data_IF_063917900927
#
_entry.id   IF_063917900927
#
_cell.length_a   1.000
_cell.length_b   1.000
_cell.length_c   1.000
_cell.angle_alpha   90.00
_cell.angle_beta   90.00
_cell.angle_gamma   90.00
#
_symmetry.space_group_name_H-M   'P 1'
#
loop_
_entity.id
_entity.type
_entity.pdbx_description
1 polymer ?
#
# COMPACT_ATOMS: atom_id res chain seq x y z
N UNK A 1 9.59 -6.96 -29.63
CA UNK A 1 8.36 -6.61 -28.91
C UNK A 1 8.59 -7.56 -27.45
N UNK A 2 9.10 -6.15 -26.71
CA UNK A 2 9.47 -6.15 -25.05
C UNK A 2 8.06 -6.63 -24.30
N UNK A 3 7.75 -7.69 -23.69
CA UNK A 3 6.90 -8.23 -22.85
C UNK A 3 7.38 -7.55 -21.59
N UNK A 4 6.96 -6.40 -21.22
CA UNK A 4 7.00 -5.62 -19.39
C UNK A 4 6.68 -6.95 -18.86
N UNK A 5 7.18 -7.82 -18.59
CA UNK A 5 6.35 -8.54 -17.62
C UNK A 5 5.90 -7.24 -16.18
N UNK A 6 4.73 -7.17 -15.80
CA UNK A 6 4.20 -6.83 -14.95
C UNK A 6 5.14 -6.67 -13.53
N UNK A 7 6.05 -6.30 -12.85
CA UNK A 7 6.62 -7.05 -11.23
C UNK A 7 5.79 -7.50 -10.90
N UNK A 8 5.98 -8.94 -10.98
CA UNK A 8 5.17 -9.51 -9.99
C UNK A 8 5.43 -9.38 -8.51
N UNK A 9 4.72 -7.97 -8.22
CA UNK A 9 4.64 -7.56 -6.98
C UNK A 9 3.55 -8.15 -6.57
N UNK A 10 3.89 -9.26 -5.43
CA UNK A 10 3.18 -10.64 -4.61
C UNK A 10 1.59 -9.70 -4.38
N UNK A 11 0.69 -10.00 -5.04
CA UNK A 11 -0.61 -10.05 -4.73
C UNK A 11 -1.32 -9.45 -3.20
N UNK A 12 -0.24 -9.80 -2.43
CA UNK A 12 -0.67 -9.60 -0.70
C UNK A 12 -0.32 -8.53 -0.45
N UNK A 13 -1.02 -7.42 -0.67
CA UNK A 13 -1.84 -6.24 0.25
C UNK A 13 -0.68 -4.83 -0.50
N UNK A 14 -1.27 -4.42 -1.28
CA UNK A 14 -0.87 -3.12 -1.72
C UNK A 14 -1.65 -2.19 -0.64
N UNK A 15 -0.90 -1.53 -0.24
CA UNK A 15 -1.04 -0.13 0.62
C UNK A 15 -1.00 1.31 -0.49
N UNK A 16 -1.35 2.56 0.46
CA UNK A 16 -1.17 3.59 -0.98
C UNK A 16 -0.51 4.59 0.19
N UNK A 17 0.37 5.68 -0.29
CA UNK A 17 0.65 6.30 0.64
C UNK A 17 -0.07 7.60 0.33
N UNK A 18 -0.63 8.27 0.79
CA UNK A 18 -1.77 9.17 0.90
C UNK A 18 -1.59 10.39 1.51
N UNK A 19 -0.65 11.13 2.95
CA UNK A 19 -0.46 11.61 3.37
C UNK A 19 1.12 12.03 3.70
N UNK A 20 1.53 12.97 3.87
CA UNK A 20 2.85 13.39 4.50
C UNK A 20 3.42 14.23 4.69
N UNK A 21 3.60 14.45 6.04
CA UNK A 21 4.01 16.02 6.42
C UNK A 21 6.07 16.08 6.92
N UNK A 22 6.84 17.01 6.47
CA UNK A 22 7.77 16.95 6.61
C UNK A 22 8.51 16.01 5.81
N UNK A 23 9.71 15.51 6.72
CA UNK A 23 10.91 14.44 5.47
C UNK A 23 10.81 12.94 6.09
N UNK A 24 9.82 12.34 4.97
CA UNK A 24 9.41 10.98 4.84
C UNK A 24 10.01 10.74 3.48
N UNK A 25 10.67 9.46 3.47
CA UNK A 25 11.58 8.55 2.78
C UNK A 25 11.06 6.94 2.77
N UNK A 26 11.14 6.39 1.49
CA UNK A 26 10.21 4.90 1.53
C UNK A 26 11.46 4.50 0.86
N UNK A 27 11.89 3.20 1.16
CA UNK A 27 12.52 2.59 0.58
C UNK A 27 11.97 1.23 -0.22
N UNK A 28 11.72 1.04 -1.09
CA UNK A 28 10.95 -0.20 -1.67
C UNK A 28 11.89 -1.47 -1.42
N UNK A 29 11.15 -2.28 -1.62
CA UNK A 29 11.84 -4.03 -1.28
C UNK A 29 13.32 -4.04 -2.52
N UNK A 30 13.14 -3.55 -4.04
CA UNK A 30 13.27 -3.10 -4.76
C UNK A 30 14.60 -2.80 -4.97
N UNK A 31 14.38 -1.39 -4.06
CA UNK A 31 15.69 -0.30 -4.30
C UNK A 31 16.59 -0.40 -2.93
N UNK A 32 17.87 -0.08 -3.42
CA UNK A 32 19.13 -0.21 -2.82
C UNK A 32 19.25 0.97 -1.72
N UNK A 33 18.05 2.40 -2.06
CA UNK A 33 18.62 3.38 -1.21
C UNK A 33 16.75 3.87 -1.09
N UNK A 34 17.04 4.60 0.35
CA UNK A 34 15.90 5.46 0.74
C UNK A 34 15.43 6.50 -0.06
N UNK A 35 14.33 6.68 -1.15
CA UNK A 35 14.37 7.73 -1.75
C UNK A 35 13.00 8.95 -0.87
N UNK A 36 13.20 9.81 -1.29
CA UNK A 36 11.95 10.76 -1.11
C UNK A 36 10.63 10.52 -2.26
N UNK A 37 9.65 9.88 -1.32
CA UNK A 37 8.72 9.06 -2.09
C UNK A 37 7.42 10.29 -2.21
N UNK A 38 6.74 10.02 -3.55
CA UNK A 38 5.58 11.43 -3.88
C UNK A 38 4.24 10.84 -3.16
N UNK A 39 2.93 11.51 -3.13
CA UNK A 39 2.34 11.34 -3.15
C UNK A 39 1.67 9.97 -4.29
N UNK A 40 0.64 9.12 -3.05
CA UNK A 40 -0.03 8.07 -4.65
C UNK A 40 0.90 6.81 -4.50
N UNK A 41 2.06 7.02 -4.14
CA UNK A 41 3.01 5.84 -4.04
C UNK A 41 2.12 4.23 -4.16
N UNK A 42 2.29 3.10 -4.43
CA UNK A 42 2.27 2.18 -4.26
C UNK A 42 2.91 0.92 -3.47
N UNK A 43 2.84 0.51 -2.00
CA UNK A 43 4.10 0.52 -1.50
C UNK A 43 3.39 -1.34 -1.20
N UNK A 44 4.53 -2.05 -0.70
CA UNK A 44 3.95 -3.47 -0.19
C UNK A 44 4.48 -3.60 1.47
N UNK A 45 3.94 -4.63 1.43
CA UNK A 45 4.38 -4.89 3.13
C UNK A 45 5.80 -4.88 3.66
N UNK A 46 6.59 -5.10 2.68
CA UNK A 46 8.12 -5.27 2.93
C UNK A 46 9.27 -4.14 2.63
N UNK A 47 8.24 -3.05 2.32
CA UNK A 47 8.69 -1.72 2.06
C UNK A 47 8.88 -1.30 3.50
N UNK A 48 10.10 0.12 3.34
CA UNK A 48 10.26 0.84 4.46
C UNK A 48 9.91 2.36 4.59
N UNK A 49 9.36 2.84 5.96
CA UNK A 49 9.20 4.25 5.79
C UNK A 49 10.44 4.64 6.92
N UNK A 50 10.61 5.48 6.08
CA UNK A 50 11.53 6.66 7.38
C UNK A 50 10.86 7.51 7.49
N UNK A 51 10.67 7.83 8.83
CA UNK A 51 10.26 9.24 9.35
C UNK A 51 11.32 9.92 10.09
N UNK A 52 11.83 11.37 9.78
CA UNK A 52 13.02 12.06 10.32
C UNK A 52 11.03 13.15 11.66
N UNK A 53 12.55 13.52 12.64
CA UNK A 53 11.68 14.06 13.74
C UNK A 53 10.83 15.43 13.90
N UNK A 54 9.39 14.91 13.81
CA UNK A 54 8.31 15.90 13.55
C UNK A 54 7.46 15.39 12.12
N UNK A 55 8.18 14.68 11.57
CA UNK A 55 7.63 14.14 10.45
C UNK A 55 5.59 12.99 10.73
N UNK A 56 5.38 12.91 9.74
CA UNK A 56 4.39 11.76 9.90
C UNK A 56 3.88 11.64 8.58
N UNK A 57 3.70 10.20 8.61
CA UNK A 57 2.83 9.71 7.12
C UNK A 57 1.33 9.17 7.46
N UNK A 58 0.42 9.44 6.69
CA UNK A 58 -0.66 8.86 6.31
C UNK A 58 -1.01 7.40 5.35
N UNK A 59 -1.34 6.06 5.68
CA UNK A 59 -0.68 5.00 4.77
C UNK A 59 -2.22 4.58 4.81
N UNK A 60 -2.91 4.50 3.35
CA UNK A 60 -4.13 3.43 3.43
C UNK A 60 -3.48 2.13 3.32
N UNK A 61 -3.97 1.22 4.41
CA UNK A 61 -3.32 -0.19 4.36
C UNK A 61 -4.42 -1.07 3.31
N UNK A 62 -3.97 -1.95 2.94
CA UNK A 62 -5.17 -2.80 2.12
C UNK A 62 -6.20 -3.29 2.60
N UNK A 63 -6.40 -3.40 4.12
CA UNK A 63 -8.21 -3.66 4.61
C UNK A 63 -8.73 -2.67 4.47
N UNK A 64 -8.29 -1.28 4.00
CA UNK A 64 -9.10 -0.03 3.44
C UNK A 64 -9.26 1.02 4.64
N UNK A 65 -8.22 0.78 6.10
CA UNK A 65 -8.10 1.48 7.68
C UNK A 65 -6.92 2.15 7.09
N UNK A 66 -7.14 3.81 7.39
CA UNK A 66 -6.03 4.80 6.96
C UNK A 66 -5.54 4.88 8.45
N UNK A 67 -4.05 4.51 8.40
CA UNK A 67 -3.00 4.70 9.54
C UNK A 67 -2.19 5.95 9.07
N UNK A 68 -1.86 6.58 10.75
CA UNK A 68 -0.84 7.79 10.30
C UNK A 68 -0.09 7.34 11.61
N UNK A 69 1.18 7.36 10.91
CA UNK A 69 2.26 7.05 11.65
C UNK A 69 2.94 8.43 12.02
N UNK A 70 3.24 8.86 13.21
CA UNK A 70 4.30 9.51 13.69
C UNK A 70 5.66 9.40 14.30
N UNK A 71 5.79 8.27 14.53
CA UNK A 71 7.28 8.24 15.46
C UNK A 71 8.54 7.93 14.71
N UNK A 72 9.03 8.79 14.95
CA UNK A 72 10.33 9.01 14.25
C UNK A 72 11.26 7.93 14.01
N UNK A 73 11.66 7.12 12.67
CA UNK A 73 12.35 5.83 12.49
C UNK A 73 12.52 5.27 11.67
N UNK A 74 12.80 4.21 11.34
CA UNK A 74 12.37 3.07 9.69
C UNK A 74 11.30 2.01 10.87
N UNK A 75 10.46 2.09 9.82
CA UNK A 75 9.42 1.22 9.78
C UNK A 75 9.10 0.30 8.99
N UNK A 76 9.09 -0.82 8.99
CA UNK A 76 8.09 -1.93 8.40
C UNK A 76 6.56 -1.17 7.81
N UNK A 77 6.16 -1.58 6.82
CA UNK A 77 4.94 -1.47 6.29
C UNK A 77 4.11 -2.31 6.75
N UNK A 78 4.75 -3.48 7.27
CA UNK A 78 3.55 -4.80 8.06
C UNK A 78 3.68 -4.84 9.24
N UNK A 79 4.53 -3.82 10.20
CA UNK A 79 4.65 -3.32 11.12
C UNK A 79 3.04 -2.33 11.65
N UNK A 80 3.37 -1.35 10.67
CA UNK A 80 2.25 -0.30 10.37
C UNK A 80 0.79 -0.94 10.01
N UNK A 81 1.02 -1.38 9.07
CA UNK A 81 -0.09 -2.10 8.20
C UNK A 81 -0.36 -3.72 8.48
N UNK A 82 -1.32 -3.86 9.67
CA UNK A 82 -1.60 -5.32 9.62
C UNK A 82 -1.88 -5.58 8.65
N UNK A 83 -1.48 -6.96 8.58
CA UNK A 83 -1.66 -8.04 6.70
C UNK A 83 -2.83 -7.62 6.76
N UNK A 84 -3.74 -6.72 5.77
CA UNK A 84 -5.36 -7.03 5.07
C UNK A 84 -5.26 -8.39 4.19
N UNK A 85 -6.65 -8.75 4.12
CA UNK A 85 -6.50 -10.31 3.23
C UNK A 85 -6.28 -9.77 2.19
N UNK A 86 -5.78 -10.65 1.27
CA UNK A 86 -5.71 -10.74 -0.08
C UNK A 86 -7.71 -10.01 -0.51
N UNK A 87 -6.80 -8.90 -1.02
CA UNK A 87 -7.92 -7.74 -1.83
C UNK A 87 -8.38 -8.90 -3.60
N UNK A 88 -7.03 -8.79 -4.38
CA UNK A 88 -6.98 -10.09 -5.19
C UNK A 88 -7.40 -11.48 -5.03
N UNK A 89 -8.47 -11.70 -4.89
CA UNK A 89 -8.83 -13.22 -4.83
C UNK A 89 -8.67 -14.03 -7.00
N UNK A 90 -7.88 -14.77 -6.80
CA UNK A 90 -8.09 -14.82 -8.43
C UNK A 90 -9.50 -16.04 -7.84
N UNK A 91 -10.30 -15.69 -8.14
CA UNK A 91 -11.12 -16.76 -7.64
C UNK A 91 -12.19 -16.97 -9.24
N UNK A 92 -12.13 -18.91 -9.84
CA UNK A 92 -12.31 -19.01 -11.24
C UNK A 92 -13.87 -18.80 -11.66
N UNK A 93 -14.56 -18.68 -10.29
CA UNK A 93 -16.01 -18.64 -10.14
C UNK A 93 -16.66 -17.02 -9.67
N UNK A 94 -15.94 -16.28 -9.77
CA UNK A 94 -16.52 -14.91 -9.42
C UNK A 94 -18.32 -14.32 -9.65
N UNK A 95 -19.23 -15.55 -10.02
CA UNK A 95 -20.24 -15.24 -10.41
C UNK A 95 -21.07 -14.73 -8.92
N UNK A 96 -20.25 -15.20 -7.65
CA UNK A 96 -21.26 -14.58 -6.78
C UNK A 96 -20.66 -14.23 -5.11
N UNK A 97 -19.67 -13.45 -6.13
CA UNK A 97 -18.72 -12.75 -5.00
C UNK A 97 -20.02 -11.65 -4.09
N UNK A 98 -20.46 -12.16 -2.75
CA UNK A 98 -21.07 -10.91 -2.05
C UNK A 98 -20.63 -9.67 -1.93
N UNK A 99 -19.18 -9.17 -2.13
CA UNK A 99 -18.75 -8.00 -2.41
C UNK A 99 -18.87 -7.04 -3.53
N UNK A 100 -19.15 -7.74 -4.58
CA UNK A 100 -19.45 -7.28 -6.09
C UNK A 100 -20.41 -5.88 -5.58
N UNK A 101 -20.09 -5.06 -5.91
CA UNK A 101 -21.13 -3.35 -5.67
C UNK A 101 -22.24 -4.01 -6.80
N UNK A 102 -23.16 -4.35 -6.01
CA UNK A 102 -24.89 -4.12 -7.01
C UNK A 102 -25.08 -3.04 -7.45
N UNK A 103 -24.83 -2.97 -8.56
CA UNK A 103 -25.09 -1.47 -9.22
C UNK A 103 -26.87 -1.38 -9.72
N UNK A 104 -27.26 -0.93 -8.55
CA UNK A 104 -28.74 -0.42 -8.80
C UNK A 104 -28.70 0.76 -9.99
N UNK A 105 -29.15 0.10 -11.16
CA UNK A 105 -29.54 0.75 -12.18
C UNK A 105 -30.75 1.67 -11.61
N UNK A 106 -29.86 3.24 -11.83
CA UNK A 106 -31.09 4.17 -11.10
C UNK A 106 -32.33 3.96 -12.59
N UNK A 107 -33.60 3.96 -11.98
CA UNK A 107 -34.68 4.20 -12.51
C UNK A 107 -35.88 4.27 -11.80
#
# INVERSE_FOLDING_TARGET
MGCTTPVGSNSNSIHMLMNFKGNVQVKKTQWRKLHQDDYGSPLNSNDQIKLERNASVTIYCSNGDPLTETQPGTHLLSEICRAGEAVIRLCPDCNNDTRRPIVTKEQ
#
